data_IF_762913325960
#
_entry.id   IF_762913325960
#
_cell.length_a   1.000
_cell.length_b   1.000
_cell.length_c   1.000
_cell.angle_alpha   90.00
_cell.angle_beta   90.00
_cell.angle_gamma   90.00
#
_symmetry.space_group_name_H-M   'P 1'
#
loop_
_entity.id
_entity.type
_entity.pdbx_description
1 polymer ?
#
# COMPACT_ATOMS: atom_id res chain seq x y z
N UNK A 1 82.12 4.33 -55.89
CA UNK A 1 84.01 5.03 -55.70
C UNK A 1 84.18 5.66 -54.47
N UNK A 2 85.25 6.03 -54.07
CA UNK A 2 85.46 6.42 -52.50
C UNK A 2 84.76 8.08 -52.57
N UNK A 3 84.55 8.48 -53.76
CA UNK A 3 84.24 10.22 -54.00
C UNK A 3 82.43 9.92 -53.17
N UNK A 4 81.61 8.94 -54.13
CA UNK A 4 80.49 9.10 -53.52
C UNK A 4 80.25 8.39 -52.10
N UNK A 5 81.55 7.73 -51.87
CA UNK A 5 81.33 7.35 -50.03
C UNK A 5 81.02 8.59 -49.13
N UNK A 6 82.34 9.50 -49.43
CA UNK A 6 82.38 10.95 -49.06
C UNK A 6 81.14 11.63 -49.49
N UNK A 7 80.48 11.72 -50.12
CA UNK A 7 79.55 12.56 -50.44
C UNK A 7 77.85 12.19 -49.91
N UNK A 8 77.75 11.02 -49.78
CA UNK A 8 77.03 10.28 -49.01
C UNK A 8 76.92 10.15 -47.59
N UNK A 9 78.41 10.74 -47.15
CA UNK A 9 78.33 10.54 -45.51
C UNK A 9 78.37 12.25 -45.28
N UNK A 10 79.07 12.91 -46.16
CA UNK A 10 78.38 14.86 -46.08
C UNK A 10 77.03 14.83 -46.00
N UNK A 11 76.06 14.13 -46.70
CA UNK A 11 74.58 14.38 -46.72
C UNK A 11 74.48 13.87 -45.43
N UNK A 12 74.33 12.55 -45.06
CA UNK A 12 74.05 12.36 -43.95
C UNK A 12 74.68 12.94 -42.58
N UNK A 13 75.75 13.51 -42.84
CA UNK A 13 76.27 14.27 -41.69
C UNK A 13 75.10 15.32 -41.63
N UNK A 14 74.93 16.30 -42.81
CA UNK A 14 73.85 17.57 -42.84
C UNK A 14 72.99 16.96 -42.12
N UNK A 15 72.26 15.86 -42.83
CA UNK A 15 70.77 15.46 -41.97
C UNK A 15 70.51 15.45 -40.95
N UNK A 16 71.54 14.60 -40.39
CA UNK A 16 71.91 14.43 -38.94
C UNK A 16 71.72 15.56 -37.67
N UNK A 17 72.58 16.78 -38.51
CA UNK A 17 72.76 17.65 -37.56
C UNK A 17 71.33 18.68 -37.59
N UNK A 18 70.66 18.92 -38.82
CA UNK A 18 69.46 19.59 -39.39
C UNK A 18 68.24 18.52 -38.25
N UNK A 19 68.41 17.28 -38.09
CA UNK A 19 67.71 16.25 -37.15
C UNK A 19 67.65 17.09 -35.63
N UNK A 20 68.98 17.02 -35.25
CA UNK A 20 69.11 17.64 -34.07
C UNK A 20 68.82 19.08 -33.98
N UNK A 21 69.55 19.92 -34.36
CA UNK A 21 68.95 21.35 -34.67
C UNK A 21 67.32 21.38 -34.41
N UNK A 22 66.29 20.80 -35.31
CA UNK A 22 65.44 21.08 -35.13
C UNK A 22 64.63 20.00 -33.96
N UNK A 23 65.27 18.48 -33.47
CA UNK A 23 64.77 18.06 -32.24
C UNK A 23 64.94 19.24 -30.80
N UNK A 24 66.32 19.87 -30.78
CA UNK A 24 66.48 20.85 -30.09
C UNK A 24 65.36 21.86 -29.70
N UNK A 25 64.52 22.34 -30.74
CA UNK A 25 63.41 23.51 -30.57
C UNK A 25 62.25 22.82 -29.96
N UNK A 26 61.95 21.39 -29.28
CA UNK A 26 60.62 20.97 -28.93
C UNK A 26 61.07 20.62 -27.51
N UNK A 27 60.04 20.24 -26.48
CA UNK A 27 60.23 20.14 -25.43
C UNK A 27 60.97 18.55 -25.27
N UNK A 28 62.24 18.10 -24.10
CA UNK A 28 62.44 16.52 -24.00
C UNK A 28 61.75 15.82 -24.17
N UNK A 29 60.15 15.87 -23.16
CA UNK A 29 59.01 14.86 -23.52
C UNK A 29 58.66 14.69 -24.47
N UNK A 30 58.91 15.53 -26.00
CA UNK A 30 58.33 15.25 -26.93
C UNK A 30 58.52 14.24 -27.66
N UNK A 31 60.15 14.05 -27.54
CA UNK A 31 61.02 13.75 -28.54
C UNK A 31 61.83 12.21 -27.72
N UNK A 32 61.01 11.97 -26.88
CA UNK A 32 61.15 10.87 -26.25
C UNK A 32 60.84 9.60 -27.20
N UNK A 33 61.67 8.24 -27.65
CA UNK A 33 60.99 7.07 -28.23
C UNK A 33 59.21 6.49 -28.27
N UNK A 34 59.05 6.88 -27.39
CA UNK A 34 57.42 6.49 -27.19
C UNK A 34 56.42 7.26 -27.71
N UNK A 35 56.92 8.77 -27.49
CA UNK A 35 55.93 9.86 -28.19
C UNK A 35 55.92 9.73 -29.63
N UNK A 36 57.66 9.14 -30.31
CA UNK A 36 57.47 9.02 -31.53
C UNK A 36 57.27 8.35 -32.13
N UNK A 37 57.08 6.81 -30.92
CA UNK A 37 56.17 5.76 -31.79
C UNK A 37 54.91 5.83 -32.18
N UNK A 38 54.37 7.13 -31.20
CA UNK A 38 52.83 7.47 -30.65
C UNK A 38 52.61 8.09 -32.34
N UNK A 39 53.30 9.16 -32.75
CA UNK A 39 53.10 9.96 -33.64
C UNK A 39 53.18 9.33 -34.88
N UNK A 40 54.25 8.09 -35.20
CA UNK A 40 54.26 7.18 -36.20
C UNK A 40 53.29 6.16 -36.62
N UNK A 41 52.37 6.16 -35.22
CA UNK A 41 51.39 4.81 -35.66
C UNK A 41 49.68 5.98 -35.62
N UNK A 42 50.17 7.07 -35.55
CA UNK A 42 48.53 8.11 -35.71
C UNK A 42 49.00 8.60 -37.33
N UNK A 43 49.85 8.89 -37.55
CA UNK A 43 50.64 9.31 -38.72
C UNK A 43 51.09 8.82 -39.67
N UNK A 44 51.02 8.55 -40.86
CA UNK A 44 51.75 7.62 -41.87
C UNK A 44 52.87 8.31 -42.24
N UNK A 45 52.60 9.85 -42.42
CA UNK A 45 53.96 10.02 -42.94
C UNK A 45 53.81 12.08 -42.65
N UNK A 46 55.13 12.25 -42.68
CA UNK A 46 54.73 13.74 -41.78
C UNK A 46 53.90 15.16 -42.43
N UNK A 47 53.67 14.98 -43.91
CA UNK A 47 52.66 15.85 -44.60
C UNK A 47 51.35 15.88 -43.98
N UNK A 48 50.54 14.17 -43.67
CA UNK A 48 49.27 14.14 -42.62
C UNK A 48 49.43 14.76 -41.18
N UNK A 49 50.95 14.71 -40.48
CA UNK A 49 51.21 15.30 -39.73
C UNK A 49 51.08 17.22 -39.96
N UNK A 50 51.80 17.50 -41.17
CA UNK A 50 51.52 19.18 -41.36
C UNK A 50 50.33 19.34 -41.56
N UNK A 51 49.17 18.61 -42.44
CA UNK A 51 48.13 19.02 -42.84
C UNK A 51 46.93 19.37 -40.84
N UNK A 52 47.19 18.34 -40.15
CA UNK A 52 46.79 18.14 -39.58
C UNK A 52 47.00 19.14 -38.31
N UNK A 53 48.38 19.75 -38.78
CA UNK A 53 48.33 20.44 -37.73
C UNK A 53 48.06 21.87 -38.42
N UNK A 54 48.24 22.24 -39.29
CA UNK A 54 47.30 23.23 -39.61
C UNK A 54 46.00 23.48 -39.61
N UNK A 55 45.27 22.20 -39.98
CA UNK A 55 43.43 22.32 -39.70
C UNK A 55 43.45 22.72 -38.05
N UNK A 56 44.77 21.93 -37.16
CA UNK A 56 44.31 22.39 -35.80
C UNK A 56 44.59 24.35 -35.17
N UNK A 57 45.60 24.82 -36.19
CA UNK A 57 45.68 25.80 -36.34
C UNK A 57 44.81 27.20 -36.54
N UNK A 58 44.23 26.41 -37.65
CA UNK A 58 42.68 26.98 -38.55
C UNK A 58 42.06 26.94 -37.38
N UNK A 59 41.59 25.44 -36.50
CA UNK A 59 40.64 25.92 -35.58
C UNK A 59 40.28 26.78 -34.33
N UNK A 60 42.07 26.62 -33.80
CA UNK A 60 42.18 27.79 -32.79
C UNK A 60 42.27 29.28 -33.05
N UNK A 61 42.43 29.41 -34.41
CA UNK A 61 41.86 31.03 -34.83
C UNK A 61 41.07 31.42 -35.06
N UNK A 62 39.78 30.36 -35.17
CA UNK A 62 38.17 30.39 -35.93
C UNK A 62 37.96 30.65 -34.35
N UNK A 63 38.42 30.03 -33.35
CA UNK A 63 37.56 29.92 -31.98
C UNK A 63 38.17 30.93 -30.89
N UNK A 64 36.92 30.97 -30.45
CA UNK A 64 37.34 31.86 -28.85
C UNK A 64 37.16 31.01 -27.91
N UNK A 65 38.94 30.88 -27.43
CA UNK A 65 38.83 29.76 -26.66
C UNK A 65 39.41 30.43 -25.14
N UNK A 66 38.45 29.67 -24.46
CA UNK A 66 38.54 30.19 -22.83
C UNK A 66 40.07 29.84 -22.51
N UNK A 67 40.74 30.74 -22.06
CA UNK A 67 42.27 30.25 -21.73
C UNK A 67 41.98 30.07 -20.09
N UNK A 68 41.30 30.53 -19.03
CA UNK A 68 41.14 30.19 -17.65
C UNK A 68 41.01 28.87 -17.50
N UNK A 69 42.39 28.71 -16.56
CA UNK A 69 42.80 27.28 -15.93
C UNK A 69 41.17 26.79 -15.36
N UNK A 70 40.82 27.98 -14.34
CA UNK A 70 39.58 27.58 -13.72
C UNK A 70 38.66 26.72 -14.16
N UNK A 71 38.37 26.77 -16.14
CA UNK A 71 37.43 26.53 -16.37
C UNK A 71 37.30 24.86 -16.47
N UNK A 72 39.02 24.42 -16.61
CA UNK A 72 38.88 22.82 -16.49
C UNK A 72 38.95 22.30 -15.49
N UNK A 73 38.82 22.45 -14.57
CA UNK A 73 38.61 22.42 -12.87
C UNK A 73 36.77 22.31 -12.77
N UNK A 74 36.20 23.75 -13.02
CA UNK A 74 34.56 23.58 -13.12
C UNK A 74 34.29 22.38 -13.94
N UNK A 75 34.98 22.26 -14.96
CA UNK A 75 34.25 21.00 -15.87
C UNK A 75 34.29 19.97 -15.24
N UNK A 76 35.90 19.69 -14.74
CA UNK A 76 35.28 17.98 -13.92
C UNK A 76 35.13 18.14 -13.00
N UNK A 77 33.94 18.88 -11.73
CA UNK A 77 33.50 18.99 -11.32
C UNK A 77 32.18 18.81 -11.33
N UNK A 78 31.93 19.68 -12.71
CA UNK A 78 30.50 19.07 -13.04
C UNK A 78 30.20 17.92 -13.91
N UNK A 79 31.05 17.68 -14.39
CA UNK A 79 31.10 15.96 -15.00
C UNK A 79 30.85 15.20 -13.53
N UNK A 80 32.00 15.37 -12.78
CA UNK A 80 31.43 14.09 -11.45
C UNK A 80 30.25 14.74 -10.84
N UNK A 81 29.75 15.98 -10.64
CA UNK A 81 28.27 16.18 -10.05
C UNK A 81 27.19 15.43 -11.13
N UNK A 82 27.05 15.80 -12.05
CA UNK A 82 26.50 14.88 -13.40
C UNK A 82 26.20 13.64 -12.69
N UNK A 83 27.46 12.77 -12.76
CA UNK A 83 27.61 11.31 -12.65
C UNK A 83 26.75 10.81 -11.39
N UNK A 84 27.66 12.01 -10.58
CA UNK A 84 27.05 11.65 -8.99
C UNK A 84 25.29 11.36 -8.64
N UNK A 85 24.44 12.46 -9.95
CA UNK A 85 23.31 12.84 -9.52
C UNK A 85 22.52 11.66 -10.58
N UNK A 86 23.33 11.35 -11.70
CA UNK A 86 22.82 10.46 -12.56
C UNK A 86 22.62 9.22 -11.72
N UNK A 87 23.60 8.65 -10.80
CA UNK A 87 23.77 7.34 -10.01
C UNK A 87 22.61 7.53 -8.81
N UNK A 88 22.45 8.61 -8.42
CA UNK A 88 21.55 8.80 -6.95
C UNK A 88 19.86 8.81 -7.91
N UNK A 89 19.55 9.60 -9.04
CA UNK A 89 18.56 9.14 -10.14
C UNK A 89 18.03 7.88 -10.41
N UNK A 90 19.31 6.98 -10.95
CA UNK A 90 18.85 5.42 -11.10
C UNK A 90 18.63 4.42 -9.79
N UNK A 91 18.76 5.38 -8.55
CA UNK A 91 19.30 4.39 -7.01
C UNK A 91 17.30 4.33 -6.60
N UNK A 92 17.65 6.06 -7.04
CA UNK A 92 15.82 6.27 -6.49
C UNK A 92 14.57 5.87 -7.57
N UNK A 93 15.28 5.68 -8.89
CA UNK A 93 13.92 5.11 -9.47
C UNK A 93 14.17 3.34 -9.37
N UNK A 94 14.61 2.86 -9.17
CA UNK A 94 14.74 1.53 -8.49
C UNK A 94 14.16 1.41 -7.32
N UNK A 95 14.22 1.85 -6.32
CA UNK A 95 13.72 2.20 -5.09
C UNK A 95 12.43 2.46 -5.57
N UNK A 96 12.00 3.32 -5.92
CA UNK A 96 10.74 3.89 -5.99
C UNK A 96 9.50 2.70 -6.81
N UNK A 97 10.75 2.19 -8.22
CA UNK A 97 10.07 0.63 -8.37
C UNK A 97 9.95 -0.33 -7.47
N UNK A 98 10.39 -0.70 -6.63
CA UNK A 98 10.29 -1.81 -5.70
C UNK A 98 9.11 -1.31 -5.15
N UNK A 99 9.12 -0.24 -4.53
CA UNK A 99 7.87 0.17 -3.33
C UNK A 99 6.58 0.36 -4.30
N UNK A 100 6.56 1.07 -5.51
CA UNK A 100 5.37 0.37 -5.93
C UNK A 100 4.89 -0.97 -6.17
N UNK A 101 5.58 -1.79 -6.67
CA UNK A 101 5.26 -3.43 -6.91
C UNK A 101 4.65 -3.96 -5.11
N UNK A 102 5.97 -3.26 -4.06
CA UNK A 102 5.95 -3.81 -3.06
C UNK A 102 4.23 -3.61 -2.60
N UNK A 103 3.93 -2.13 -2.27
CA UNK A 103 2.66 -1.48 -2.27
C UNK A 103 1.38 -2.27 -2.96
N UNK A 104 1.61 -2.53 -4.54
CA UNK A 104 0.41 -3.16 -5.41
C UNK A 104 0.22 -4.25 -4.33
N UNK A 105 1.40 -5.60 -4.72
CA UNK A 105 1.54 -6.78 -3.75
C UNK A 105 0.12 -6.86 -2.10
N UNK A 106 0.93 -5.45 -1.74
CA UNK A 106 0.02 -5.24 -0.48
C UNK A 106 -1.68 -5.17 -0.96
N UNK A 107 -1.58 -4.12 -1.76
CA UNK A 107 -3.20 -3.79 -2.09
C UNK A 107 -3.63 -5.17 -2.20
N UNK A 108 -3.46 -5.87 -3.44
CA UNK A 108 -3.84 -7.38 -3.67
C UNK A 108 -3.91 -7.95 -2.50
N UNK A 109 -3.15 -8.68 -1.86
CA UNK A 109 -3.56 -9.35 -0.44
C UNK A 109 -4.71 -8.76 0.64
N UNK A 110 -4.63 -7.48 0.56
CA UNK A 110 -5.73 -6.47 1.18
C UNK A 110 -7.21 -6.74 0.35
N UNK A 111 -7.34 -6.79 -0.71
CA UNK A 111 -8.26 -7.09 -1.59
C UNK A 111 -8.84 -8.47 -0.99
N UNK A 112 -7.80 -9.41 -1.16
CA UNK A 112 -8.06 -11.06 -1.07
C UNK A 112 -8.63 -11.54 0.08
N UNK A 113 -8.13 -10.57 1.42
CA UNK A 113 -8.77 -11.39 3.02
C UNK A 113 -10.42 -10.29 2.92
N UNK A 114 -10.40 -8.47 2.49
CA UNK A 114 -11.55 -7.84 1.98
C UNK A 114 -12.99 -9.00 1.20
N UNK A 115 -12.06 -9.66 0.24
CA UNK A 115 -12.94 -10.67 -0.27
C UNK A 115 -14.00 -11.64 0.12
N UNK A 116 -12.91 -12.19 1.19
CA UNK A 116 -13.16 -13.09 2.08
C UNK A 116 -14.46 -12.78 2.73
N UNK A 117 -13.53 -11.52 3.70
CA UNK A 117 -14.58 -11.33 4.87
C UNK A 117 -15.78 -10.73 4.47
N UNK A 118 -16.23 -10.20 3.13
CA UNK A 118 -17.20 -9.84 2.63
C UNK A 118 -18.18 -10.69 2.62
N UNK A 119 -17.54 -12.02 1.61
CA UNK A 119 -18.07 -12.79 0.99
C UNK A 119 -19.17 -13.70 2.73
N UNK A 120 -17.93 -13.98 3.49
CA UNK A 120 -18.58 -15.19 4.97
C UNK A 120 -19.22 -13.94 5.69
N UNK A 121 -19.26 -12.53 5.35
CA UNK A 121 -20.64 -11.73 6.18
C UNK A 121 -21.63 -11.72 5.56
N UNK A 122 -21.40 -11.62 4.00
CA UNK A 122 -23.12 -11.89 3.02
C UNK A 122 -23.34 -13.19 3.54
N UNK A 123 -22.68 -14.10 3.58
CA UNK A 123 -23.49 -15.49 4.02
C UNK A 123 -24.36 -15.38 5.03
N UNK A 124 -23.65 -15.10 6.51
CA UNK A 124 -23.65 -14.34 7.63
C UNK A 124 -24.94 -13.73 7.55
N UNK A 125 -25.21 -12.50 6.99
CA UNK A 125 -26.38 -11.64 7.08
C UNK A 125 -27.67 -12.63 6.55
N UNK A 126 -27.29 -13.20 5.35
CA UNK A 126 -28.79 -13.63 5.08
C UNK A 126 -29.00 -15.03 5.60
N UNK A 127 -28.31 -15.70 6.36
CA UNK A 127 -28.34 -16.91 7.29
C UNK A 127 -29.20 -16.00 9.02
N UNK A 128 -28.70 -15.32 9.23
CA UNK A 128 -29.30 -14.85 10.07
C UNK A 128 -30.53 -13.95 9.78
N UNK A 129 -30.67 -13.63 9.06
CA UNK A 129 -32.23 -12.98 7.93
C UNK A 129 -32.89 -14.35 7.95
N UNK A 130 -33.08 -15.34 7.85
CA UNK A 130 -33.79 -16.08 7.86
C UNK A 130 -34.11 -17.07 8.91
N UNK A 131 -33.24 -17.10 9.74
CA UNK A 131 -33.47 -17.20 11.33
C UNK A 131 -34.39 -16.27 11.75
N UNK A 132 -34.29 -15.04 11.51
CA UNK A 132 -35.11 -13.73 11.95
C UNK A 132 -36.53 -14.04 11.22
N UNK A 133 -36.41 -14.59 10.48
CA UNK A 133 -37.79 -14.55 9.24
C UNK A 133 -37.96 -13.28 8.67
N UNK A 134 -36.60 -12.92 8.06
CA UNK A 134 -36.40 -11.50 6.91
C UNK A 134 -35.74 -12.23 6.14
N UNK A 135 -35.73 -11.57 5.27
CA UNK A 135 -34.81 -11.23 3.74
C UNK A 135 -33.82 -10.59 3.80
N UNK A 136 -32.23 -10.97 4.26
CA UNK A 136 -31.84 -10.14 4.38
C UNK A 136 -30.50 -10.25 3.07
N UNK A 137 -30.05 -9.51 2.07
CA UNK A 137 -29.24 -9.89 1.11
C UNK A 137 -28.11 -8.85 1.32
N UNK A 138 -26.77 -8.98 1.14
CA UNK A 138 -25.74 -8.05 1.14
C UNK A 138 -24.89 -8.15 -0.29
N UNK A 139 -24.81 -6.74 -0.50
CA UNK A 139 -24.29 -6.71 -1.92
C UNK A 139 -22.95 -6.40 -1.94
N UNK A 140 -21.99 -7.16 -2.46
CA UNK A 140 -20.70 -7.04 -2.56
C UNK A 140 -20.15 -5.93 -2.86
N UNK A 141 -19.64 -5.18 -2.56
CA UNK A 141 -18.77 -4.08 -3.28
C UNK A 141 -17.74 -4.41 -4.35
N UNK A 142 -17.35 -3.40 -5.43
CA UNK A 142 -16.52 -3.75 -6.38
C UNK A 142 -14.94 -3.57 -5.89
N UNK A 143 -14.29 -4.16 -5.84
CA UNK A 143 -12.68 -4.10 -5.30
C UNK A 143 -11.80 -4.04 -6.51
N UNK A 144 -11.47 -3.13 -6.91
CA UNK A 144 -10.44 -2.67 -8.01
C UNK A 144 -9.00 -2.85 -6.77
N UNK A 145 -7.67 -3.15 -7.99
CA UNK A 145 -6.67 -2.72 -7.38
C UNK A 145 -6.33 -0.86 -7.41
N UNK A 146 -7.07 -0.33 -7.11
CA UNK A 146 -7.17 0.93 -7.08
C UNK A 146 -7.82 2.02 -6.11
N UNK A 147 -6.70 2.84 -5.06
CA UNK A 147 -6.86 3.63 -3.90
C UNK A 147 -8.12 4.01 -4.33
N UNK A 148 -8.53 4.92 -5.52
CA UNK A 148 -10.20 5.74 -5.50
C UNK A 148 -11.02 4.57 -5.14
N UNK A 149 -10.94 3.55 -6.18
CA UNK A 149 -12.32 2.68 -5.92
C UNK A 149 -12.26 1.85 -4.50
N UNK A 150 -11.05 1.67 -3.88
CA UNK A 150 -11.12 1.09 -2.51
C UNK A 150 -11.91 1.82 -1.63
N UNK A 151 -11.65 3.47 -1.51
CA UNK A 151 -12.33 4.40 -0.78
C UNK A 151 -12.98 4.38 -1.27
N UNK A 152 -14.06 4.44 -2.21
CA UNK A 152 -15.58 4.54 -2.13
C UNK A 152 -16.17 3.49 -2.52
N UNK A 153 -15.08 1.87 -1.74
CA UNK A 153 -15.91 0.53 -1.55
C UNK A 153 -17.14 0.66 -0.57
N UNK A 154 -18.17 0.37 -1.19
CA UNK A 154 -19.31 0.46 0.30
C UNK A 154 -20.32 -1.06 0.33
N UNK A 155 -20.32 -1.36 1.55
CA UNK A 155 -21.30 -2.07 1.56
C UNK A 155 -22.77 -2.18 1.71
N UNK A 156 -23.36 -2.52 0.85
CA UNK A 156 -24.69 -2.17 0.51
C UNK A 156 -25.82 -3.75 1.31
N UNK A 157 -26.33 -3.49 2.54
CA UNK A 157 -27.24 -4.66 2.39
C UNK A 157 -28.97 -4.12 2.58
N UNK A 158 -29.60 -5.20 1.96
CA UNK A 158 -31.18 -4.92 1.90
C UNK A 158 -32.15 -5.61 2.76
N UNK A 159 -33.07 -5.41 3.14
CA UNK A 159 -33.88 -6.13 3.80
C UNK A 159 -35.12 -6.11 3.43
N UNK A 160 -35.92 -7.31 3.66
CA UNK A 160 -37.38 -7.39 3.04
C UNK A 160 -38.25 -8.12 4.63
N UNK A 161 -38.97 -6.94 5.09
CA UNK A 161 -39.77 -7.39 6.03
C UNK A 161 -41.02 -7.84 5.62
N UNK A 162 -41.67 -8.99 5.33
CA UNK A 162 -42.94 -9.67 4.72
C UNK A 162 -43.50 -9.31 3.93
N UNK A 163 -42.22 -9.49 2.74
CA UNK A 163 -42.20 -9.00 1.08
C UNK A 163 -42.51 -7.99 0.70
N UNK A 164 -43.13 -6.53 1.78
CA UNK A 164 -43.00 -5.23 1.19
C UNK A 164 -42.27 -4.66 0.12
N UNK A 165 -41.53 -4.94 0.01
CA UNK A 165 -40.30 -4.74 -1.08
C UNK A 165 -38.79 -4.37 -0.04
N UNK A 166 -37.83 -4.01 -0.57
CA UNK A 166 -36.21 -3.90 0.21
C UNK A 166 -36.35 -2.91 0.39
N UNK A 167 -35.71 -2.55 1.54
CA UNK A 167 -35.58 -1.70 2.50
C UNK A 167 -34.25 -1.37 2.83
N UNK A 168 -33.17 -0.71 2.29
CA UNK A 168 -32.12 -0.19 2.75
C UNK A 168 -32.27 0.04 4.30
N UNK A 169 -30.64 0.03 4.80
CA UNK A 169 -29.94 0.29 6.08
C UNK A 169 -30.16 1.76 6.70
N UNK A 170 -31.06 2.76 5.72
CA UNK A 170 -30.77 4.00 6.48
C UNK A 170 -32.37 4.29 6.05
N UNK A 171 -33.27 3.92 5.08
CA UNK A 171 -34.38 4.20 4.42
C UNK A 171 -35.28 4.09 6.08
N UNK A 172 -35.65 5.41 6.42
CA UNK A 172 -36.96 5.46 7.35
C UNK A 172 -38.02 4.96 7.53
N UNK A 173 -38.40 4.01 6.02
CA UNK A 173 -40.14 3.43 6.15
C UNK A 173 -39.87 2.05 6.99
N UNK A 174 -38.79 1.92 7.58
CA UNK A 174 -38.57 0.49 8.70
C UNK A 174 -39.10 1.38 10.24
N UNK A 175 -39.97 -0.18 10.63
CA UNK A 175 -40.51 0.07 12.23
C UNK A 175 -39.40 0.54 13.04
N UNK A 176 -40.04 1.17 13.74
CA UNK A 176 -38.50 0.97 15.04
C UNK A 176 -38.20 -0.81 15.45
N UNK A 177 -38.92 -1.47 15.68
CA UNK A 177 -38.59 -2.81 15.45
C UNK A 177 -37.93 -3.25 14.55
N UNK A 178 -37.92 -3.30 13.35
CA UNK A 178 -37.51 -3.94 12.52
C UNK A 178 -35.87 -3.19 12.04
N UNK A 179 -35.77 -1.61 12.65
CA UNK A 179 -34.83 -0.88 12.88
C UNK A 179 -33.75 -1.48 13.71
N UNK A 180 -34.49 -2.05 14.91
CA UNK A 180 -33.69 -2.69 16.11
C UNK A 180 -33.10 -4.44 15.14
N UNK A 181 -33.87 -4.86 14.76
CA UNK A 181 -33.95 -6.66 13.84
C UNK A 181 -32.88 -6.51 12.65
N UNK A 182 -32.84 -5.18 11.94
CA UNK A 182 -31.51 -5.11 11.11
C UNK A 182 -30.35 -4.83 11.55
N UNK A 183 -30.48 -3.70 12.73
CA UNK A 183 -29.06 -3.43 13.49
C UNK A 183 -28.50 -5.02 14.17
N UNK A 184 -29.42 -5.44 15.05
CA UNK A 184 -28.96 -6.68 15.68
C UNK A 184 -28.28 -7.74 14.11
N UNK A 185 -29.03 -8.06 13.02
CA UNK A 185 -28.21 -9.22 11.91
C UNK A 185 -26.78 -8.73 11.85
N UNK A 186 -26.84 -6.95 11.40
CA UNK A 186 -25.93 -6.70 11.02
C UNK A 186 -24.61 -6.98 11.82
N UNK A 187 -24.81 -6.61 13.34
CA UNK A 187 -24.00 -6.63 14.56
C UNK A 187 -23.53 -8.16 14.80
N UNK A 188 -24.29 -8.81 14.56
CA UNK A 188 -23.85 -10.18 14.91
C UNK A 188 -23.65 -11.02 14.00
N UNK A 189 -23.59 -10.53 12.77
CA UNK A 189 -23.05 -11.19 11.40
C UNK A 189 -21.82 -11.07 10.99
N UNK A 190 -21.31 -9.60 11.58
CA UNK A 190 -19.97 -9.31 11.74
C UNK A 190 -19.07 -10.27 12.47
N UNK A 191 -19.71 -10.58 14.03
CA UNK A 191 -19.47 -11.43 14.72
C UNK A 191 -19.70 -13.29 14.79
N UNK A 192 -20.33 -13.64 14.08
CA UNK A 192 -20.55 -14.85 13.41
C UNK A 192 -19.39 -15.38 12.38
N UNK A 193 -18.46 -16.39 14.15
CA UNK A 193 -17.76 -17.40 12.94
C UNK A 193 -18.04 -18.70 13.48
N UNK A 194 -17.85 -19.39 12.37
CA UNK A 194 -18.22 -20.92 12.28
C UNK A 194 -16.67 -22.03 12.93
N UNK A 195 -15.48 -20.94 13.27
CA UNK A 195 -14.50 -21.55 13.97
C UNK A 195 -14.23 -21.25 15.31
N UNK A 196 -14.61 -20.36 15.75
CA UNK A 196 -14.69 -19.59 17.11
C UNK A 196 -16.15 -19.31 17.71
N UNK A 197 -16.29 -19.64 18.85
CA UNK A 197 -17.65 -18.88 19.68
C UNK A 197 -17.45 -17.58 19.43
N UNK A 198 -18.95 -16.99 19.39
CA UNK A 198 -19.23 -15.67 19.14
C UNK A 198 -18.73 -14.74 20.17
N UNK A 199 -17.73 -15.09 20.94
CA UNK A 199 -17.48 -14.08 22.22
C UNK A 199 -18.86 -13.33 23.07
N UNK A 200 -18.57 -12.36 23.62
CA UNK A 200 -19.09 -11.57 24.41
C UNK A 200 -19.39 -10.39 24.20
N UNK A 201 -21.01 -10.19 23.66
CA UNK A 201 -21.70 -9.10 23.63
C UNK A 201 -22.81 -8.00 24.66
N UNK A 202 -22.28 -7.19 24.82
CA UNK A 202 -22.98 -5.99 25.62
C UNK A 202 -24.01 -5.50 24.79
N UNK A 203 -25.22 -5.42 24.86
CA UNK A 203 -26.41 -4.65 24.27
C UNK A 203 -27.23 -4.30 25.42
N UNK A 204 -27.45 -2.70 25.53
CA UNK A 204 -28.32 -1.82 26.25
C UNK A 204 -29.78 -1.48 25.18
N UNK A 205 -30.74 -2.31 26.08
CA UNK A 205 -32.06 -1.96 26.11
C UNK A 205 -32.20 -2.53 24.84
N UNK A 206 -32.19 -3.59 24.15
CA UNK A 206 -32.09 -4.15 22.68
C UNK A 206 -33.88 -4.21 22.61
N UNK A 207 -34.35 -4.43 23.79
CA UNK A 207 -36.02 -4.61 23.14
C UNK A 207 -36.55 -3.34 23.48
N UNK A 208 -35.93 -2.36 23.46
CA UNK A 208 -36.87 -0.73 23.26
C UNK A 208 -37.19 -0.59 22.14
N UNK A 209 -39.20 -0.48 21.89
CA UNK A 209 -39.84 -0.17 20.92
C UNK A 209 -40.16 -1.50 20.09
N UNK A 210 -39.91 -2.71 20.88
CA UNK A 210 -40.81 -4.05 20.22
C UNK A 210 -41.94 -4.43 20.82
N UNK A 211 -42.76 -5.05 19.57
CA UNK A 211 -44.19 -5.79 20.10
C UNK A 211 -43.22 -7.06 20.73
N UNK A 212 -44.54 -7.96 21.56
CA UNK A 212 -44.06 -9.04 21.88
C UNK A 212 -43.36 -9.92 21.11
N UNK A 213 -44.10 -10.13 19.79
CA UNK A 213 -43.95 -10.90 18.78
C UNK A 213 -42.11 -10.54 18.52
N UNK A 214 -41.54 -9.48 18.42
CA UNK A 214 -40.53 -9.00 17.79
C UNK A 214 -39.65 -9.59 18.91
N UNK A 215 -39.46 -9.47 20.09
CA UNK A 215 -39.00 -9.58 21.69
C UNK A 215 -38.99 -10.97 21.28
N UNK A 216 -39.90 -11.90 21.06
CA UNK A 216 -39.23 -13.50 21.24
C UNK A 216 -38.32 -13.55 19.67
N UNK A 217 -38.60 -13.23 18.96
CA UNK A 217 -38.08 -13.35 17.46
C UNK A 217 -36.19 -12.71 17.96
N UNK A 218 -36.12 -11.77 18.67
CA UNK A 218 -34.84 -11.40 18.81
C UNK A 218 -34.15 -12.22 19.71
N UNK A 219 -35.04 -12.89 20.71
CA UNK A 219 -34.84 -13.79 22.01
C UNK A 219 -34.41 -15.24 21.28
N UNK A 220 -35.29 -15.73 20.25
CA UNK A 220 -34.55 -16.86 19.75
C UNK A 220 -33.62 -16.77 18.80
N UNK A 221 -33.19 -15.80 17.91
CA UNK A 221 -32.50 -15.13 17.36
C UNK A 221 -31.02 -15.34 17.98
N UNK A 222 -30.86 -14.72 19.33
CA UNK A 222 -29.79 -14.36 20.02
C UNK A 222 -29.49 -15.98 20.91
N UNK A 223 -30.41 -16.14 21.11
CA UNK A 223 -30.54 -18.15 21.26
C UNK A 223 -29.64 -19.20 20.06
N UNK A 224 -29.99 -18.62 19.41
CA UNK A 224 -29.49 -19.66 18.23
C UNK A 224 -27.48 -19.34 17.85
N UNK A 225 -27.33 -17.92 18.05
CA UNK A 225 -25.85 -17.77 17.96
C UNK A 225 -25.31 -18.46 19.29
N UNK A 226 -24.12 -18.81 18.95
CA UNK A 226 -23.13 -18.89 20.52
C UNK A 226 -22.31 -17.74 20.78
N UNK A 227 -22.83 -17.12 20.71
CA UNK A 227 -21.79 -15.70 21.77
C UNK A 227 -22.62 -15.88 23.10
N UNK A 228 -21.99 -14.99 24.02
CA UNK A 228 -22.68 -14.69 25.33
C UNK A 228 -23.28 -13.23 24.96
N UNK A 229 -24.24 -13.40 25.63
CA UNK A 229 -24.83 -11.84 25.71
C UNK A 229 -25.73 -11.25 27.17
N UNK A 230 -24.75 -10.39 26.99
CA UNK A 230 -25.47 -9.56 28.62
C UNK A 230 -26.21 -7.92 27.82
N UNK A 231 -27.51 -8.05 28.19
CA UNK A 231 -28.16 -7.52 27.85
C UNK A 231 -29.34 -6.68 28.80
N UNK A 232 -29.39 -5.43 28.85
CA UNK A 232 -30.14 -4.30 29.93
C UNK A 232 -31.51 -3.90 29.32
N UNK A 233 -32.59 -4.21 30.28
CA UNK A 233 -33.96 -3.70 29.73
C UNK A 233 -34.65 -2.90 31.18
N UNK A 234 -35.16 -2.55 31.07
CA UNK A 234 -36.42 -1.45 31.97
C UNK A 234 -37.10 -2.94 32.26
N UNK A 235 -37.71 -3.05 33.94
CA UNK A 235 -38.24 -3.59 34.62
C UNK A 235 -40.05 -3.65 33.88
N UNK A 236 -40.29 -2.20 33.37
CA UNK A 236 -41.48 -2.28 32.47
C UNK A 236 -41.82 -2.79 31.19
N UNK A 237 -40.82 -3.80 30.73
CA UNK A 237 -41.15 -4.83 30.18
C UNK A 237 -41.48 -6.02 30.60
N UNK A 238 -42.73 -6.49 29.85
CA UNK A 238 -43.21 -7.75 30.16
C UNK A 238 -42.53 -8.76 30.28
N UNK A 239 -42.78 -9.67 30.81
CA UNK A 239 -42.22 -11.03 31.38
C UNK A 239 -41.40 -11.73 30.54
N UNK A 240 -42.26 -12.05 29.51
CA UNK A 240 -41.96 -12.74 28.11
C UNK A 240 -40.28 -12.21 27.53
N UNK A 241 -39.74 -10.91 27.95
CA UNK A 241 -38.50 -9.98 27.35
C UNK A 241 -37.45 -11.25 28.09
N UNK A 242 -37.85 -11.66 29.91
CA UNK A 242 -37.07 -12.85 30.47
C UNK A 242 -37.14 -14.02 29.79
N UNK A 243 -37.77 -14.67 29.04
CA UNK A 243 -38.08 -16.15 29.09
C UNK A 243 -36.71 -16.64 28.15
N UNK A 244 -35.98 -15.91 27.29
CA UNK A 244 -35.10 -16.28 26.36
C UNK A 244 -33.64 -16.26 27.73
N UNK A 245 -33.47 -15.58 28.58
CA UNK A 245 -32.21 -15.54 29.42
C UNK A 245 -32.08 -16.52 30.34
N UNK A 246 -31.01 -17.11 30.04
CA UNK A 246 -30.66 -18.27 31.37
C UNK A 246 -30.46 -17.68 32.67
N UNK A 247 -29.64 -16.72 32.66
CA UNK A 247 -29.71 -15.50 34.17
C UNK A 247 -30.37 -14.24 34.21
N UNK A 248 -31.07 -13.76 34.68
CA UNK A 248 -31.57 -12.92 35.09
C UNK A 248 -30.97 -11.86 36.39
N UNK A 249 -30.37 -10.93 36.00
CA UNK A 249 -30.21 -9.56 37.36
C UNK A 249 -31.09 -8.68 37.16
N UNK A 250 -31.61 -9.41 38.64
CA UNK A 250 -32.69 -8.00 39.14
C UNK A 250 -32.52 -7.03 39.59
N UNK A 251 -32.15 -5.59 39.26
CA UNK A 251 -31.30 -4.47 40.19
C UNK A 251 -32.76 -3.59 40.53
N UNK A 252 -31.97 -2.76 41.75
CA UNK A 252 -33.20 -2.07 42.29
C UNK A 252 -32.31 -0.54 42.56
N UNK A 253 -33.01 0.82 42.42
CA UNK A 253 -32.59 2.02 42.63
C UNK A 253 -32.39 2.01 43.98
N UNK A 254 -31.49 2.47 44.50
CA UNK A 254 -30.94 2.87 46.32
C UNK A 254 -32.86 3.81 46.64
N UNK A 255 -33.19 3.30 47.85
CA UNK A 255 -34.40 4.30 48.11
C UNK A 255 -33.89 5.27 48.54
N UNK A 256 -34.59 6.21 48.61
CA UNK A 256 -34.07 7.92 49.64
C UNK A 256 -33.83 7.82 50.66
N UNK A 257 -33.17 7.89 50.93
CA UNK A 257 -32.55 8.06 52.69
C UNK A 257 -31.12 6.78 52.81
N UNK A 258 -31.46 5.51 52.60
CA UNK A 258 -31.27 4.37 52.81
C UNK A 258 -29.11 4.78 52.17
N UNK A 259 -28.71 4.37 52.89
CA UNK A 259 -27.01 3.89 52.39
C UNK A 259 -26.76 3.28 50.99
N UNK A 260 -27.46 2.01 51.40
CA UNK A 260 -26.98 1.20 50.31
C UNK A 260 -28.28 0.51 49.12
N UNK A 261 -28.27 0.21 48.06
CA UNK A 261 -29.28 -0.42 47.07
C UNK A 261 -29.99 -1.63 47.98
N UNK A 262 -30.54 -1.89 47.13
CA UNK A 262 -31.33 -3.58 47.81
C UNK A 262 -30.59 -4.23 46.89
N UNK A 263 -30.24 -6.05 47.59
CA UNK A 263 -29.51 -6.76 47.15
C UNK A 263 -29.79 -7.18 45.60
N UNK A 264 -29.31 -7.10 44.78
CA UNK A 264 -29.54 -7.63 43.23
C UNK A 264 -29.80 -8.74 43.51
N UNK A 265 -31.36 -9.90 43.42
CA UNK A 265 -32.31 -10.40 42.65
C UNK A 265 -31.77 -11.21 41.30
N UNK A 266 -31.32 -12.78 42.15
CA UNK A 266 -31.11 -13.65 41.09
C UNK A 266 -31.85 -14.73 40.45
N UNK A 267 -32.11 -14.07 39.27
CA UNK A 267 -33.33 -15.45 39.18
C UNK A 267 -32.31 -16.15 37.36
N UNK A 268 -31.91 -17.66 38.09
CA UNK A 268 -31.38 -18.82 37.49
C UNK A 268 -32.62 -19.48 36.99
N UNK A 269 -32.76 -19.83 35.62
CA UNK A 269 -33.20 -20.89 34.67
C UNK A 269 -32.47 -22.16 34.55
N UNK A 270 -32.93 -23.17 34.54
CA UNK A 270 -32.45 -24.42 34.14
C UNK A 270 -32.70 -24.33 32.65
N UNK A 271 -31.45 -24.54 31.94
CA UNK A 271 -31.89 -24.71 30.12
C UNK A 271 -33.19 -26.27 30.88
N UNK A 272 -34.37 -26.53 29.79
CA UNK A 272 -34.76 -27.38 29.66
C UNK A 272 -33.93 -28.32 28.67
N UNK A 273 -33.48 -29.64 29.56
CA UNK A 273 -33.02 -30.43 28.34
C UNK A 273 -33.83 -31.17 27.39
N UNK A 274 -33.50 -30.84 26.47
CA UNK A 274 -34.21 -31.18 25.28
C UNK A 274 -33.99 -32.55 25.20
N UNK A 275 -35.17 -33.76 25.73
CA UNK A 275 -34.60 -35.05 25.33
C UNK A 275 -34.73 -35.72 23.81
N UNK A 276 -33.92 -34.53 22.93
CA UNK A 276 -33.77 -35.33 21.71
C UNK A 276 -32.48 -34.79 21.17
N UNK A 277 -31.79 -36.44 21.90
CA UNK A 277 -29.98 -36.63 21.46
C UNK A 277 -30.39 -37.38 20.04
#
# INVERSE_FOLDING_TARGET
TAREHAERRQTLQAAARASREAGAKFPPRWITPIALTALKNEFENARQAEIRAHHVDQELDKGVWETDATVLDRHVRMTQQVRDEEEQLSNRKASNALAATAAGNARERYIDVLRATVRRYKKNVAELGELAGVAAEAILPHLDNDDTVLAQAGLQVKFNFDGKGEVGLNDGEASGGQQVLKSLILLVGLMKDDETPGGFVFIDEPFAHLDVRNIQLVGHFLRSTRAQYLLTTPITHNVEVFEPSEITLVTSKKPRGERWAPPIAVLARRPEVSEYA
#
